data_IF_753512091769
#
_entry.id   IF_753512091769
#
_cell.length_a   1.000
_cell.length_b   1.000
_cell.length_c   1.000
_cell.angle_alpha   90.00
_cell.angle_beta   90.00
_cell.angle_gamma   90.00
#
_symmetry.space_group_name_H-M   'P 1'
#
loop_
_entity.id
_entity.type
_entity.pdbx_description
1 polymer ?
#
# COMPACT_ATOMS: atom_id res chain seq x y z
N UNK A 1 10.62 -1.83 -9.18
CA UNK A 1 12.22 -2.82 -9.15
C UNK A 1 12.09 -3.22 -10.18
N UNK A 2 13.73 -3.14 -11.15
CA UNK A 2 14.13 -4.07 -11.94
C UNK A 2 13.87 -5.52 -11.56
N UNK A 3 14.03 -5.99 -10.55
CA UNK A 3 14.37 -7.37 -9.87
C UNK A 3 12.40 -8.13 -9.96
N UNK A 4 11.67 -7.02 -9.67
CA UNK A 4 10.27 -7.63 -9.12
C UNK A 4 9.62 -7.91 -10.57
N UNK A 5 9.98 -7.58 -11.62
CA UNK A 5 9.61 -8.26 -12.98
C UNK A 5 9.86 -9.29 -13.52
N UNK A 6 10.73 -9.87 -12.85
CA UNK A 6 11.54 -11.43 -12.56
C UNK A 6 10.83 -12.78 -11.67
N UNK A 7 10.08 -12.22 -10.96
CA UNK A 7 9.18 -12.99 -10.23
C UNK A 7 8.45 -14.49 -11.18
N UNK A 8 8.61 -15.46 -11.03
CA UNK A 8 8.29 -16.80 -11.89
C UNK A 8 6.87 -17.12 -11.68
N UNK A 9 6.07 -16.94 -12.63
CA UNK A 9 4.53 -17.36 -12.19
C UNK A 9 4.38 -18.64 -11.58
N UNK A 10 4.91 -19.97 -11.60
CA UNK A 10 4.98 -20.62 -10.99
C UNK A 10 5.51 -20.73 -9.38
N UNK A 11 6.41 -19.75 -9.23
CA UNK A 11 6.88 -19.09 -7.61
C UNK A 11 5.91 -18.81 -6.96
N UNK A 12 4.97 -18.06 -7.47
CA UNK A 12 3.76 -17.09 -7.21
C UNK A 12 2.52 -18.47 -7.02
N UNK A 13 2.45 -18.67 -8.10
CA UNK A 13 1.48 -20.09 -8.04
C UNK A 13 1.73 -21.04 -6.98
N UNK A 14 2.54 -21.30 -6.65
CA UNK A 14 3.25 -22.07 -5.13
C UNK A 14 3.17 -21.23 -3.83
N UNK A 15 3.28 -20.23 -3.71
CA UNK A 15 2.99 -19.14 -2.45
C UNK A 15 1.61 -19.31 -2.45
N UNK A 16 1.10 -18.58 -3.79
CA UNK A 16 -0.26 -18.99 -3.13
C UNK A 16 -1.07 -20.27 -2.56
N UNK A 17 -0.80 -21.39 -3.26
CA UNK A 17 -1.07 -22.58 -3.10
C UNK A 17 -0.76 -23.20 -1.47
N UNK A 18 0.23 -22.69 -1.13
CA UNK A 18 0.98 -23.32 0.40
C UNK A 18 0.12 -22.24 1.08
N UNK A 19 -0.16 -21.02 0.91
CA UNK A 19 -0.46 -19.55 1.73
C UNK A 19 -1.54 -20.25 2.48
N UNK A 20 -2.88 -20.91 1.04
CA UNK A 20 -3.90 -21.21 1.29
C UNK A 20 -4.20 -22.78 1.98
N UNK A 21 -3.00 -23.91 1.87
CA UNK A 21 -2.56 -24.81 2.84
C UNK A 21 -2.92 -24.70 4.11
N UNK A 22 -1.65 -23.39 4.83
CA UNK A 22 -1.56 -22.90 6.05
C UNK A 22 -2.45 -22.36 6.81
N UNK A 23 -2.74 -21.10 6.11
CA UNK A 23 -3.84 -20.09 6.79
C UNK A 23 -4.70 -19.86 5.27
N UNK A 24 -6.02 -20.22 5.05
CA UNK A 24 -6.91 -20.40 3.94
C UNK A 24 -7.32 -18.58 3.53
N UNK A 25 -7.31 -17.96 4.60
CA UNK A 25 -7.83 -16.28 4.31
C UNK A 25 -6.38 -15.71 4.57
N UNK A 26 -5.07 -16.00 4.33
CA UNK A 26 -4.09 -15.48 4.64
C UNK A 26 -4.15 -14.36 2.98
N UNK A 27 -3.92 -13.16 3.29
CA UNK A 27 -3.70 -12.04 1.87
C UNK A 27 -2.58 -12.24 1.75
N UNK A 28 -2.45 -12.28 0.41
CA UNK A 28 -1.32 -12.02 -0.52
C UNK A 28 -1.10 -10.67 -1.15
N UNK A 29 -0.17 -9.78 -1.10
CA UNK A 29 -0.59 -8.62 -1.79
C UNK A 29 0.90 -8.20 -2.16
N UNK A 30 0.86 -7.72 -3.52
CA UNK A 30 2.04 -7.50 -4.55
C UNK A 30 2.46 -5.87 -4.27
N UNK A 31 3.54 -5.31 -4.89
CA UNK A 31 3.65 -4.39 -5.61
C UNK A 31 4.35 -4.00 -6.64
N UNK A 32 3.18 -3.55 -7.59
CA UNK A 32 3.56 -3.45 -9.05
C UNK A 32 2.91 -2.21 -9.32
N UNK A 33 4.00 -1.53 -9.84
CA UNK A 33 4.36 0.12 -10.09
C UNK A 33 3.64 0.32 -11.53
N UNK A 34 4.08 -0.92 -12.83
CA UNK A 34 3.86 -0.36 -13.98
C UNK A 34 3.00 -1.96 -14.83
N UNK A 35 2.06 -1.56 -15.39
CA UNK A 35 1.81 -2.77 -16.36
C UNK A 35 0.36 -2.92 -15.83
N UNK A 36 0.10 -4.58 -16.51
CA UNK A 36 -1.38 -5.21 -16.44
C UNK A 36 -1.20 -5.75 -14.94
N UNK A 37 -2.35 -5.22 -14.09
CA UNK A 37 -2.50 -5.53 -13.05
C UNK A 37 -3.21 -6.87 -12.79
N UNK A 38 -4.13 -7.57 -13.69
CA UNK A 38 -4.70 -8.84 -13.63
C UNK A 38 -3.04 -10.03 -14.20
N UNK A 39 -1.60 -9.46 -14.40
CA UNK A 39 -1.10 -11.02 -14.35
C UNK A 39 -0.79 -11.36 -13.36
N UNK A 40 -0.64 -10.31 -12.11
CA UNK A 40 -0.41 -10.69 -10.93
C UNK A 40 -1.41 -11.19 -9.94
N UNK A 41 -2.92 -9.81 -9.94
CA UNK A 41 -4.26 -9.98 -9.11
C UNK A 41 -5.05 -11.41 -9.83
N UNK A 42 -4.88 -12.23 -9.27
CA UNK A 42 -5.62 -13.12 -10.08
C UNK A 42 -6.33 -14.61 -9.25
N UNK A 43 -7.05 -15.55 -9.06
CA UNK A 43 -7.37 -16.75 -8.55
C UNK A 43 -5.93 -17.26 -7.72
N UNK A 44 -5.15 -17.75 -8.82
CA UNK A 44 -3.67 -18.63 -9.04
C UNK A 44 -2.62 -17.63 -8.11
N UNK A 45 -2.97 -16.15 -8.24
CA UNK A 45 -1.41 -15.70 -7.52
C UNK A 45 -2.04 -14.82 -6.24
N UNK A 46 -1.76 -13.73 -6.72
CA UNK A 46 -2.16 -12.55 -5.43
C UNK A 46 -3.77 -12.31 -5.62
N UNK A 47 -3.76 -12.03 -4.41
CA UNK A 47 -5.03 -11.06 -4.20
C UNK A 47 -5.19 -9.30 -4.46
N UNK A 48 -4.23 -8.66 -4.01
CA UNK A 48 -4.45 -7.54 -4.46
C UNK A 48 -2.63 -7.45 -5.04
N UNK A 49 -2.25 -6.41 -5.55
CA UNK A 49 -1.23 -5.33 -6.09
C UNK A 49 -1.84 -4.44 -5.69
N UNK A 50 -0.69 -2.94 -5.79
CA UNK A 50 -0.58 -1.65 -5.14
C UNK A 50 -1.34 -1.02 -6.35
N UNK A 51 -2.03 0.27 -6.30
CA UNK A 51 -2.70 0.76 -7.09
C UNK A 51 -1.60 2.20 -7.75
N UNK A 52 -0.72 2.08 -8.11
CA UNK A 52 0.19 3.32 -8.11
C UNK A 52 -0.75 4.50 -9.59
N UNK A 53 -1.63 3.32 -10.12
CA UNK A 53 -2.39 3.79 -11.75
C UNK A 53 -3.07 5.38 -11.21
N UNK A 54 -4.02 4.81 -10.22
CA UNK A 54 -4.66 5.94 -9.71
C UNK A 54 -3.89 6.73 -8.57
N UNK A 55 -2.79 6.28 -8.23
CA UNK A 55 -2.07 7.25 -6.86
C UNK A 55 -2.21 8.82 -7.31
N UNK A 56 -1.33 8.89 -8.56
CA UNK A 56 -1.05 10.23 -9.21
C UNK A 56 -2.28 10.86 -9.39
N UNK A 57 -3.41 10.37 -10.06
CA UNK A 57 -4.28 11.26 -9.87
C UNK A 57 -5.12 11.64 -8.51
N UNK A 58 -4.93 10.80 -7.49
CA UNK A 58 -5.58 11.63 -6.45
C UNK A 58 -4.96 12.99 -5.87
N UNK A 59 -3.68 13.05 -5.93
CA UNK A 59 -3.16 14.34 -5.55
C UNK A 59 -3.32 15.77 -6.83
N UNK A 60 -2.84 15.12 -8.07
CA UNK A 60 -2.95 15.72 -9.20
C UNK A 60 -4.24 16.34 -9.50
N UNK A 61 -5.30 15.42 -9.57
CA UNK A 61 -6.82 16.03 -9.63
C UNK A 61 -7.04 17.48 -8.56
N UNK A 62 -6.54 17.12 -7.49
CA UNK A 62 -6.85 18.12 -6.16
C UNK A 62 -6.21 19.20 -6.72
N UNK A 63 -5.26 19.12 -7.21
CA UNK A 63 -4.03 20.13 -7.35
C UNK A 63 -4.65 21.16 -8.27
N UNK A 64 -5.36 20.56 -9.59
CA UNK A 64 -4.93 20.77 -10.86
C UNK A 64 -6.66 21.54 -10.88
N UNK A 65 -8.05 21.22 -9.85
CA UNK A 65 -9.15 21.80 -10.02
C UNK A 65 -9.67 20.38 -10.83
N UNK A 66 -9.21 19.39 -10.79
CA UNK A 66 -9.77 18.69 -12.15
C UNK A 66 -9.94 17.20 -11.37
N UNK A 67 -11.46 17.26 -11.18
CA UNK A 67 -12.01 15.68 -11.19
C UNK A 67 -11.99 14.68 -12.43
N UNK A 68 -12.05 15.43 -13.23
CA UNK A 68 -12.15 14.49 -14.44
C UNK A 68 -11.22 13.67 -14.55
N UNK A 69 -9.71 13.78 -13.94
CA UNK A 69 -8.87 13.47 -14.26
C UNK A 69 -9.07 12.22 -13.53
N UNK A 70 -9.53 12.16 -12.17
CA UNK A 70 -10.07 11.07 -11.43
C UNK A 70 -10.82 9.98 -11.42
N UNK A 71 -11.85 10.63 -12.10
CA UNK A 71 -12.99 10.02 -12.89
C UNK A 71 -13.02 9.49 -13.68
N UNK A 72 -11.88 9.56 -14.42
CA UNK A 72 -11.33 9.01 -16.03
C UNK A 72 -11.03 7.66 -15.35
N UNK A 73 -10.10 7.77 -14.88
CA UNK A 73 -9.01 6.69 -13.70
C UNK A 73 -9.81 5.49 -13.09
N UNK A 74 -11.00 6.08 -12.27
CA UNK A 74 -11.67 4.88 -11.91
C UNK A 74 -13.04 4.48 -12.26
N UNK A 75 -12.97 5.54 -13.54
CA UNK A 75 -14.25 4.69 -14.73
C UNK A 75 -13.27 3.96 -15.40
N UNK A 76 -12.11 3.75 -16.02
CA UNK A 76 -11.11 2.79 -16.77
C UNK A 76 -11.06 1.85 -16.09
N UNK A 77 -10.72 1.82 -14.35
CA UNK A 77 -10.34 0.62 -13.59
C UNK A 77 -11.77 -0.26 -13.04
N UNK A 78 -12.49 0.30 -12.94
CA UNK A 78 -13.80 -0.04 -12.15
C UNK A 78 -15.16 0.07 -12.46
N UNK A 79 -15.36 1.03 -13.54
CA UNK A 79 -17.00 1.02 -13.84
C UNK A 79 -17.41 -0.46 -14.60
N UNK A 80 -18.07 -0.66 -15.00
CA UNK A 80 -18.78 -1.72 -15.61
C UNK A 80 -18.15 -1.92 -17.23
N UNK A 81 -17.43 -3.24 -17.52
CA UNK A 81 -16.30 -3.40 -18.17
C UNK A 81 -15.22 -2.69 -17.87
N UNK A 82 -14.58 -2.34 -16.58
CA UNK A 82 -13.63 -1.87 -16.73
C UNK A 82 -12.68 -2.84 -15.50
N UNK A 83 -11.00 -2.85 -16.19
CA UNK A 83 -9.89 -3.49 -16.41
C UNK A 83 -9.73 -4.32 -15.14
N UNK A 84 -9.89 -3.29 -14.30
CA UNK A 84 -9.83 -4.00 -13.12
C UNK A 84 -10.69 -4.12 -11.86
N UNK A 85 -11.79 -4.44 -12.54
CA UNK A 85 -13.11 -4.33 -11.91
C UNK A 85 -13.79 -5.75 -10.96
N UNK A 86 -12.88 -6.76 -10.72
CA UNK A 86 -12.94 -7.94 -10.60
C UNK A 86 -11.76 -7.80 -9.44
N UNK A 87 -10.38 -6.80 -9.36
CA UNK A 87 -9.62 -6.72 -8.35
C UNK A 87 -9.30 -5.80 -7.11
N UNK A 88 -9.47 -6.63 -5.92
CA UNK A 88 -9.40 -5.80 -4.93
C UNK A 88 -7.93 -5.48 -4.94
N UNK A 89 -8.18 -3.61 -5.69
CA UNK A 89 -6.24 -2.80 -5.81
C UNK A 89 -6.24 -2.56 -4.36
N UNK A 90 -5.00 -2.32 -3.99
CA UNK A 90 -4.42 -1.67 -2.64
C UNK A 90 -4.00 -0.30 -3.01
N UNK A 91 -5.12 0.54 -2.48
CA UNK A 91 -4.98 1.72 -2.83
C UNK A 91 -4.43 2.36 -1.74
N UNK A 92 -3.53 3.41 -2.29
CA UNK A 92 -2.77 4.45 -0.91
C UNK A 92 -2.75 5.80 -1.70
N UNK A 93 -2.10 6.74 -0.59
CA UNK A 93 -2.30 8.33 -0.96
C UNK A 93 -0.73 8.78 -1.02
N UNK A 94 -0.09 7.87 -0.06
CA UNK A 94 1.69 7.31 -0.26
C UNK A 94 2.39 6.44 0.49
N UNK A 95 3.06 6.12 0.50
CA UNK A 95 4.39 4.95 0.81
C UNK A 95 5.40 5.43 1.23
N UNK A 96 6.30 4.51 1.72
CA UNK A 96 7.73 4.54 1.97
C UNK A 96 8.57 4.65 0.55
N UNK A 97 7.99 4.91 -0.67
CA UNK A 97 9.05 5.35 -2.06
C UNK A 97 8.47 6.57 -2.31
N UNK A 98 7.22 6.92 -2.19
CA UNK A 98 6.36 8.19 -2.73
C UNK A 98 6.03 9.24 -1.89
N UNK A 99 6.25 10.43 -2.24
CA UNK A 99 6.36 11.56 -1.64
C UNK A 99 4.74 11.50 -0.71
N UNK A 100 5.21 11.97 0.86
CA UNK A 100 3.99 12.27 1.59
C UNK A 100 2.89 13.29 0.50
N UNK A 101 1.08 12.65 1.23
CA UNK A 101 -0.14 13.76 0.43
C UNK A 101 0.28 14.82 1.03
N UNK A 102 0.39 14.84 1.90
CA UNK A 102 0.65 16.13 2.65
C UNK A 102 1.43 17.43 1.99
N UNK A 103 2.35 16.94 1.64
CA UNK A 103 3.68 17.38 0.72
C UNK A 103 3.30 17.79 -1.01
N UNK A 104 2.25 16.96 -1.08
CA UNK A 104 1.82 16.75 -2.34
C UNK A 104 0.74 17.71 -2.81
N UNK A 105 -0.01 18.02 -1.92
CA UNK A 105 -1.33 18.71 -1.86
C UNK A 105 -0.68 20.43 -2.18
N UNK A 106 -1.22 20.89 -2.45
CA UNK A 106 -0.95 22.85 -2.94
C UNK A 106 -2.11 23.40 -1.72
N UNK A 107 -3.40 22.76 -1.07
CA UNK A 107 -4.14 23.19 -0.33
C UNK A 107 -4.07 22.10 0.38
N UNK A 108 -3.93 22.24 2.28
CA UNK A 108 -3.90 20.92 2.81
C UNK A 108 -5.53 21.19 3.25
N UNK A 109 -6.60 22.09 2.97
CA UNK A 109 -8.17 21.36 3.12
C UNK A 109 -8.57 20.17 2.55
N UNK A 110 -7.54 20.44 1.02
CA UNK A 110 -8.36 18.65 0.47
C UNK A 110 -7.91 17.56 0.85
N UNK A 111 -7.11 17.39 1.95
CA UNK A 111 -6.81 16.21 2.43
C UNK A 111 -8.02 15.30 3.04
N UNK A 112 -8.98 15.98 3.47
CA UNK A 112 -10.29 15.36 3.76
C UNK A 112 -10.82 14.57 2.57
N UNK A 113 -10.94 15.33 1.32
CA UNK A 113 -11.39 14.78 0.22
C UNK A 113 -10.61 13.81 -0.59
N UNK A 114 -9.24 13.94 0.17
CA UNK A 114 -8.20 12.76 -0.53
C UNK A 114 -8.95 11.39 0.50
N UNK A 115 -8.67 11.52 1.27
CA UNK A 115 -8.95 10.38 2.69
C UNK A 115 -10.29 9.88 2.46
N UNK A 116 -11.30 10.75 1.98
CA UNK A 116 -12.92 10.05 1.78
C UNK A 116 -12.89 9.63 0.42
N UNK A 117 -11.82 9.92 -0.50
CA UNK A 117 -11.89 9.23 -2.06
C UNK A 117 -11.53 8.06 -2.00
N UNK A 118 -10.43 7.83 -1.09
CA UNK A 118 -9.47 6.43 -1.29
C UNK A 118 -10.27 5.69 -0.28
N UNK A 119 -11.07 6.01 0.55
CA UNK A 119 -11.80 5.16 1.49
C UNK A 119 -13.27 4.50 1.32
N UNK A 120 -13.79 5.39 0.07
CA UNK A 120 -14.97 5.28 -0.82
C UNK A 120 -15.15 4.48 -2.23
N UNK A 121 -13.96 4.76 -2.70
CA UNK A 121 -13.28 3.83 -3.85
C UNK A 121 -13.37 2.03 -3.98
N UNK A 122 -13.20 1.85 -4.75
CA UNK A 122 -13.16 0.35 -5.11
C UNK A 122 -11.83 0.11 -4.51
N UNK A 123 -11.65 -1.15 -4.08
CA UNK A 123 -10.05 -1.88 -3.25
C UNK A 123 -10.09 -1.47 -2.05
N UNK A 124 -8.95 -1.51 -2.15
CA UNK A 124 -8.19 -1.94 0.18
C UNK A 124 -7.72 -0.25 0.23
N UNK A 125 -8.15 0.47 1.23
CA UNK A 125 -7.55 1.80 1.49
C UNK A 125 -6.11 1.45 2.43
N UNK A 126 -5.33 1.41 2.31
CA UNK A 126 -4.16 1.99 3.27
C UNK A 126 -3.87 3.27 3.89
N UNK A 127 -3.31 2.68 4.61
CA UNK A 127 -2.31 4.22 5.66
C UNK A 127 -0.78 4.10 5.97
N UNK A 128 -0.54 4.62 4.96
CA UNK A 128 0.97 5.02 5.45
C UNK A 128 1.47 5.47 6.99
N UNK A 129 2.26 4.84 7.76
CA UNK A 129 2.15 5.78 9.29
C UNK A 129 2.96 7.15 9.19
N UNK A 130 2.32 7.97 10.16
CA UNK A 130 2.17 9.44 10.39
C UNK A 130 1.33 10.00 9.14
N UNK A 131 1.08 9.55 7.77
CA UNK A 131 0.10 10.10 7.07
C UNK A 131 -1.14 10.68 7.64
N UNK A 132 -1.90 9.66 8.58
CA UNK A 132 -2.96 10.20 9.19
C UNK A 132 -3.41 11.17 10.22
N UNK A 133 -2.14 12.20 10.73
CA UNK A 133 -1.33 13.03 11.15
C UNK A 133 -1.43 14.35 10.47
N UNK A 134 -1.23 13.39 9.00
CA UNK A 134 -0.84 14.90 8.18
C UNK A 134 0.72 15.09 7.76
N UNK A 135 1.51 14.24 8.38
CA UNK A 135 3.10 14.86 8.19
C UNK A 135 3.54 14.85 6.86
N UNK A 136 4.37 15.83 6.57
CA UNK A 136 4.76 15.90 5.52
C UNK A 136 6.33 15.21 5.34
N UNK A 137 6.71 15.21 4.15
CA UNK A 137 7.92 14.40 3.43
C UNK A 137 7.93 14.56 2.09
N UNK A 138 9.22 14.52 1.68
CA UNK A 138 9.41 14.79 0.07
C UNK A 138 10.88 13.81 -0.25
N UNK A 139 10.68 12.83 -1.45
CA UNK A 139 11.94 12.16 -1.75
C UNK A 139 12.94 13.23 -2.27
N UNK A 140 14.13 13.22 -1.61
CA UNK A 140 15.51 13.81 -2.34
C UNK A 140 15.95 13.33 -3.62
N UNK A 141 16.85 13.67 -4.48
CA UNK A 141 17.70 12.70 -5.62
C UNK A 141 18.60 11.96 -4.57
N UNK A 142 18.71 12.13 -3.20
CA UNK A 142 19.97 11.60 -2.56
C UNK A 142 19.62 10.86 -1.19
N UNK A 143 18.05 11.11 -0.72
CA UNK A 143 17.89 11.15 0.26
C UNK A 143 16.27 10.36 0.42
N UNK A 144 15.64 9.32 1.07
CA UNK A 144 14.57 9.05 1.16
C UNK A 144 13.98 9.16 2.48
N UNK A 145 14.89 9.53 3.27
CA UNK A 145 14.94 9.43 4.93
C UNK A 145 13.39 9.98 5.47
N UNK A 146 13.21 11.23 4.63
CA UNK A 146 12.05 12.05 5.57
C UNK A 146 10.40 11.23 5.09
N UNK A 147 10.74 10.20 3.81
CA UNK A 147 9.36 9.63 3.90
C UNK A 147 9.59 8.40 4.83
N UNK A 148 10.56 8.08 5.98
CA UNK A 148 10.71 7.20 6.65
C UNK A 148 10.73 7.51 7.92
N UNK A 149 10.32 8.45 8.24
CA UNK A 149 10.83 9.30 9.62
C UNK A 149 10.74 7.96 11.28
N UNK A 150 11.88 8.21 11.92
CA UNK A 150 11.49 7.28 13.18
C UNK A 150 10.45 7.96 14.25
N UNK A 151 8.58 7.68 14.20
CA UNK A 151 7.83 8.82 14.98
C UNK A 151 7.90 8.26 16.45
N UNK A 152 8.03 9.34 17.41
CA UNK A 152 7.15 9.11 18.64
C UNK A 152 6.15 9.63 18.62
N UNK A 153 4.88 8.27 18.77
CA UNK A 153 3.39 9.16 18.66
C UNK A 153 3.21 10.10 20.19
N UNK A 154 3.79 10.03 21.02
CA UNK A 154 3.70 11.21 21.96
C UNK A 154 4.52 12.69 21.39
N UNK A 155 5.16 12.51 20.36
CA UNK A 155 5.40 14.20 20.32
C UNK A 155 5.70 14.05 18.65
N UNK A 156 4.58 13.59 17.68
CA UNK A 156 4.82 13.89 16.24
C UNK A 156 4.12 15.28 16.27
N UNK A 157 5.11 16.03 15.42
CA UNK A 157 5.12 17.78 15.06
C UNK A 157 4.15 18.27 14.41
N UNK A 158 3.01 19.42 14.97
CA UNK A 158 2.20 20.00 14.65
C UNK A 158 1.09 18.42 14.05
N UNK A 159 0.50 17.92 14.69
CA UNK A 159 -0.30 17.06 14.06
C UNK A 159 -1.53 17.36 13.91
N UNK A 160 -2.28 16.83 12.73
CA UNK A 160 -3.19 17.23 12.31
C UNK A 160 -4.41 16.21 12.85
N UNK A 161 -5.05 16.65 14.03
CA UNK A 161 -5.88 15.77 14.93
C UNK A 161 -7.11 15.68 14.11
N UNK A 162 -7.17 16.89 13.43
CA UNK A 162 -9.01 16.41 12.67
C UNK A 162 -8.84 15.81 11.51
N UNK A 163 -7.41 15.61 10.74
CA UNK A 163 -7.57 14.57 9.83
C UNK A 163 -7.59 13.33 10.66
N UNK A 164 -7.13 13.11 11.54
CA UNK A 164 -6.94 11.87 12.24
C UNK A 164 -8.39 11.22 12.45
N UNK A 165 -8.98 11.99 12.82
CA UNK A 165 -10.73 11.61 13.45
C UNK A 165 -11.55 11.45 12.41
N UNK A 166 -11.27 12.82 11.30
CA UNK A 166 -11.82 12.02 9.72
C UNK A 166 -11.52 10.39 9.38
N UNK A 167 -10.06 10.21 9.27
CA UNK A 167 -10.25 8.96 9.28
C UNK A 167 -10.29 7.96 9.78
N UNK A 168 -10.61 8.02 10.87
CA UNK A 168 -11.36 7.19 11.78
C UNK A 168 -12.73 7.03 11.58
N UNK A 169 -13.66 8.22 11.38
CA UNK A 169 -15.12 8.24 11.10
C UNK A 169 -14.68 6.95 9.77
N UNK A 170 -14.31 7.45 8.70
CA UNK A 170 -14.05 6.59 7.36
C UNK A 170 -13.77 5.16 7.79
N UNK A 171 -12.96 4.72 8.57
CA UNK A 171 -12.84 3.43 9.22
C UNK A 171 -14.04 3.41 9.54
N UNK A 172 -15.12 3.49 10.38
CA UNK A 172 -16.00 3.55 10.88
C UNK A 172 -17.17 2.89 9.38
N UNK A 173 -17.09 4.02 8.90
CA UNK A 173 -18.12 3.94 7.82
C UNK A 173 -17.96 3.13 6.88
N UNK A 174 -16.57 2.43 6.23
CA UNK A 174 -16.72 1.47 5.22
C UNK A 174 -16.47 0.17 5.89
N UNK A 175 -16.67 0.35 7.21
CA UNK A 175 -16.63 -1.02 7.64
C UNK A 175 -18.21 -1.50 8.13
N UNK A 176 -18.81 -0.36 7.96
CA UNK A 176 -20.59 -0.33 8.31
C UNK A 176 -21.14 -0.36 6.96
N UNK A 177 -20.48 -0.26 5.82
CA UNK A 177 -21.15 -0.19 4.18
C UNK A 177 -20.94 -1.22 3.58
N UNK A 178 -21.44 -2.30 3.04
CA UNK A 178 -21.53 -3.46 2.04
C UNK A 178 -20.93 -2.65 1.21
N UNK A 179 -21.69 -2.27 0.31
CA UNK A 179 -21.53 -1.13 -1.06
C UNK A 179 -20.19 -0.49 -0.57
N UNK A 180 -19.57 0.26 -0.19
CA UNK A 180 -17.66 0.47 -0.11
C UNK A 180 -16.95 -0.80 -0.25
N UNK A 181 -17.38 -1.57 0.55
CA UNK A 181 -16.12 -2.81 0.43
C UNK A 181 -16.23 -3.69 -1.08
N UNK A 182 -17.67 -4.30 -1.04
CA UNK A 182 -17.83 -4.97 -2.21
C UNK A 182 -18.74 -4.36 -3.66
N UNK A 183 -19.40 -3.43 -3.55
CA UNK A 183 -20.13 -2.63 -4.63
C UNK A 183 -20.06 -2.15 -5.69
N UNK A 184 -20.43 -2.43 -7.20
CA UNK A 184 -20.13 -1.97 -8.23
C UNK A 184 -20.01 -0.62 -8.13
N UNK A 185 -19.25 0.19 -9.23
CA UNK A 185 -19.15 1.38 -8.80
C UNK A 185 -19.05 1.88 -10.53
N UNK A 186 -20.07 3.86 -10.25
CA UNK A 186 -19.98 4.07 -11.78
C UNK A 186 -20.46 5.77 -10.96
N UNK A 187 -19.39 6.61 -12.26
CA UNK A 187 -19.70 7.87 -11.99
C UNK A 187 -20.67 8.52 -12.25
N UNK A 188 -21.65 9.51 -11.11
CA UNK A 188 -22.99 9.86 -12.05
C UNK A 188 -22.86 11.38 -12.03
N UNK A 189 -21.93 12.43 -11.65
CA UNK A 189 -22.26 13.71 -12.00
C UNK A 189 -20.58 13.70 -12.15
N UNK A 190 -19.92 14.54 -12.91
CA UNK A 190 -18.44 14.82 -12.86
C UNK A 190 -18.66 16.63 -13.29
N UNK A 191 -18.33 17.16 -12.82
CA UNK A 191 -17.63 18.30 -13.07
C UNK A 191 -15.96 18.69 -12.71
N UNK A 192 -15.17 20.20 -12.96
CA UNK A 192 -14.36 20.48 -12.38
C UNK A 192 -13.85 20.06 -10.75
N UNK A 193 -14.59 20.81 -10.54
CA UNK A 193 -14.49 20.60 -9.38
C UNK A 193 -15.53 20.02 -8.13
N UNK A 194 -16.41 19.21 -8.42
CA UNK A 194 -17.62 18.78 -7.89
C UNK A 194 -17.75 17.46 -8.83
N UNK A 195 -17.74 16.27 -7.58
CA UNK A 195 -17.62 14.80 -7.92
C UNK A 195 -19.43 14.34 -7.57
N UNK A 196 -19.94 13.39 -8.17
CA UNK A 196 -20.90 12.05 -7.47
C UNK A 196 -20.56 10.88 -8.00
N UNK A 197 -19.96 9.88 -7.23
CA UNK A 197 -20.25 8.42 -7.94
C UNK A 197 -21.15 7.32 -6.92
N UNK A 198 -21.35 6.46 -7.49
CA UNK A 198 -22.37 5.41 -6.76
C UNK A 198 -21.60 4.19 -6.57
N UNK A 199 -21.80 3.79 -5.12
CA UNK A 199 -21.15 2.48 -4.94
C UNK A 199 -22.46 1.32 -4.36
N UNK A 200 -22.69 0.38 -5.32
CA UNK A 200 -23.99 -0.48 -4.83
C UNK A 200 -23.39 -1.98 -5.50
N UNK A 201 -24.63 -2.47 -4.07
CA UNK A 201 -24.35 -4.17 -4.35
C UNK A 201 -26.20 -4.52 -4.40
N UNK A 202 -26.65 -5.68 -4.31
CA UNK A 202 -28.25 -5.87 -4.73
C UNK A 202 -29.09 -4.90 -2.93
N UNK A 203 -28.45 -5.13 -2.43
CA UNK A 203 -28.85 -4.53 -1.04
C UNK A 203 -28.33 -3.31 -0.70
N UNK A 204 -27.85 -2.64 -1.02
CA UNK A 204 -27.19 -1.35 -0.33
C UNK A 204 -26.92 -0.54 -1.46
N UNK A 205 -27.24 0.96 -1.87
CA UNK A 205 -26.57 1.94 -2.48
C UNK A 205 -25.83 3.14 -1.85
N UNK A 206 -25.04 3.92 -2.28
CA UNK A 206 -24.80 4.75 -1.71
C UNK A 206 -24.22 5.67 -3.00
N UNK A 207 -24.26 6.97 -2.59
CA UNK A 207 -23.59 7.68 -3.25
C UNK A 207 -22.49 8.80 -2.32
N UNK A 208 -21.18 9.09 -3.34
CA UNK A 208 -20.04 9.81 -2.31
C UNK A 208 -20.33 11.12 -3.44
N UNK A 209 -20.16 11.99 -2.78
CA UNK A 209 -19.91 13.70 -2.94
C UNK A 209 -18.86 14.77 -2.67
N UNK A 210 -18.73 15.41 -3.28
CA UNK A 210 -17.41 16.12 -3.16
C UNK A 210 -17.40 17.42 -4.03
N UNK A 211 -17.49 18.25 -2.77
CA UNK A 211 -16.82 20.34 -3.30
C UNK A 211 -15.52 20.14 -2.85
N UNK A 212 -14.69 20.25 -3.89
CA UNK A 212 -13.01 20.63 -3.98
C UNK A 212 -12.66 22.21 -4.00
N UNK A 213 -13.92 22.91 -3.64
CA UNK A 213 -13.82 24.56 -3.76
C UNK A 213 -13.68 25.68 -2.09
N UNK A 214 -13.80 26.50 -2.06
CA UNK A 214 -13.71 27.20 -0.96
C UNK A 214 -14.86 27.86 -0.71
N UNK A 215 -15.87 27.21 -0.94
CA UNK A 215 -17.33 28.22 -1.35
C UNK A 215 -18.58 27.09 -1.31
N UNK A 216 -19.31 27.23 -0.68
CA UNK A 216 -20.56 26.60 -1.00
C UNK A 216 -21.15 26.75 -1.74
N UNK A 217 -21.42 25.40 -2.81
CA UNK A 217 -21.53 24.45 -4.12
C UNK A 217 -22.63 23.65 -4.09
N UNK A 218 -23.46 23.74 -5.08
CA UNK A 218 -24.54 22.72 -5.43
C UNK A 218 -24.34 21.61 -6.50
N UNK A 219 -24.24 20.59 -6.14
CA UNK A 219 -24.07 19.05 -7.33
C UNK A 219 -25.78 18.57 -7.44
N UNK A 220 -25.90 18.54 -8.72
CA UNK A 220 -27.52 17.75 -8.75
C UNK A 220 -26.90 16.19 -9.13
N UNK A 221 -27.71 15.03 -8.88
CA UNK A 221 -27.64 13.84 -9.57
C UNK A 221 -29.47 13.18 -9.21
N UNK A 222 -29.42 12.13 -9.69
CA UNK A 222 -30.35 11.15 -9.85
C UNK A 222 -30.28 10.23 -8.92
N UNK A 223 -31.19 9.59 -7.90
CA UNK A 223 -31.65 8.67 -7.14
C UNK A 223 -31.64 7.05 -7.72
N UNK A 224 -32.58 7.63 -8.71
CA UNK A 224 -33.81 6.32 -9.74
C UNK A 224 -34.39 6.03 -9.18
N UNK A 225 -35.31 6.65 -7.60
CA UNK A 225 -36.10 6.23 -6.89
C UNK A 225 -36.83 7.92 -5.86
N UNK A 226 -37.83 7.53 -5.53
CA UNK A 226 -38.35 8.13 -3.90
C UNK A 226 -37.74 7.44 -2.50
N UNK A 227 -36.75 7.95 -1.99
CA UNK A 227 -35.99 7.11 -1.46
C UNK A 227 -35.32 8.80 0.03
N UNK A 228 -35.12 8.15 1.34
CA UNK A 228 -34.48 8.93 1.86
C UNK A 228 -33.08 9.01 1.94
N UNK A 229 -32.53 10.01 1.77
CA UNK A 229 -30.48 9.53 2.11
C UNK A 229 -30.44 9.56 3.34
N UNK A 230 -29.22 8.99 4.21
CA UNK A 230 -29.01 9.40 5.47
C UNK A 230 -27.54 9.98 5.10
N UNK A 231 -26.73 10.78 5.67
CA UNK A 231 -25.48 11.20 5.08
C UNK A 231 -24.73 10.62 6.51
N UNK A 232 -24.21 9.82 6.23
CA UNK A 232 -23.49 8.78 7.48
C UNK A 232 -22.14 9.45 8.33
N UNK A 233 -21.11 10.49 7.05
CA UNK A 233 -20.31 11.19 7.50
C UNK A 233 -20.25 12.65 8.31
N UNK A 234 -21.75 13.05 8.11
CA UNK A 234 -22.00 14.62 8.18
C UNK A 234 -23.00 14.36 9.59
N UNK A 235 -23.16 13.55 10.64
CA UNK A 235 -24.51 13.32 11.82
C UNK A 235 -25.39 12.84 11.62
N UNK A 236 -25.30 11.83 10.60
CA UNK A 236 -26.73 10.82 10.08
C UNK A 236 -27.85 12.12 10.09
N UNK A 237 -27.62 12.96 9.20
CA UNK A 237 -28.67 14.03 7.98
C UNK A 237 -29.15 12.94 7.48
N UNK A 238 -30.88 13.13 7.79
CA UNK A 238 -31.82 12.38 6.76
C UNK A 238 -32.23 13.45 5.95
N UNK A 239 -32.50 12.99 4.81
CA UNK A 239 -32.66 14.18 3.52
C UNK A 239 -33.97 13.13 2.74
N UNK A 240 -35.03 13.65 2.40
CA UNK A 240 -36.10 13.28 1.75
C UNK A 240 -35.61 13.47 0.06
N UNK A 241 -35.94 12.74 -0.43
CA UNK A 241 -35.37 12.95 -2.35
C UNK A 241 -36.51 12.30 -3.37
N UNK A 242 -36.97 12.96 -4.15
CA UNK A 242 -37.81 12.31 -4.94
C UNK A 242 -37.28 12.00 -6.26
N UNK A 243 -36.63 11.25 -6.56
CA UNK A 243 -35.14 11.09 -8.33
C UNK A 243 -34.50 12.11 -8.33
N UNK A 244 -34.45 13.45 -8.91
CA UNK A 244 -33.43 13.98 -8.63
C UNK A 244 -33.68 15.06 -7.26
N UNK A 245 -31.91 14.87 -7.07
CA UNK A 245 -31.38 16.00 -5.72
C UNK A 245 -30.78 16.66 -6.54
N UNK A 246 -30.81 17.84 -5.64
CA UNK A 246 -29.44 18.76 -5.87
C UNK A 246 -29.05 19.46 -4.64
N UNK A 247 -27.95 18.31 -4.10
CA UNK A 247 -27.16 18.59 -2.86
C UNK A 247 -26.45 19.72 -2.24
N UNK A 248 -26.19 20.54 -1.33
CA UNK A 248 -25.80 21.23 -1.23
C UNK A 248 -24.19 21.33 -0.33
N UNK A 249 -23.05 21.54 -0.62
CA UNK A 249 -22.22 21.26 -0.26
C UNK A 249 -21.28 22.61 0.91
N UNK A 250 -21.20 22.24 1.85
CA UNK A 250 -19.50 23.39 2.30
C UNK A 250 -18.79 23.30 1.76
N UNK A 251 -17.78 24.28 1.93
CA UNK A 251 -16.12 24.10 1.63
C UNK A 251 -15.40 22.69 1.41
N UNK A 252 -15.00 22.37 0.47
CA UNK A 252 -14.07 21.43 1.11
C UNK A 252 -14.39 19.80 1.44
N UNK A 253 -15.80 20.02 1.71
CA UNK A 253 -17.13 19.20 1.91
C UNK A 253 -16.98 18.13 1.33
N UNK A 254 -16.55 16.87 1.87
CA UNK A 254 -17.54 15.22 1.41
C UNK A 254 -19.09 14.65 2.34
N UNK A 255 -19.40 14.24 1.30
CA UNK A 255 -20.88 13.63 2.03
C UNK A 255 -21.07 11.92 1.75
N UNK A 256 -21.49 11.03 2.58
CA UNK A 256 -21.30 9.69 2.44
C UNK A 256 -22.58 9.78 2.48
N UNK A 257 -24.06 9.31 1.33
CA UNK A 257 -25.31 9.35 1.45
C UNK A 257 -25.49 7.97 1.24
N UNK A 258 -25.94 7.10 2.02
CA UNK A 258 -26.98 5.65 2.01
C UNK A 258 -27.93 5.90 1.80
N UNK A 259 -28.32 5.31 1.10
CA UNK A 259 -29.92 5.06 0.05
C UNK A 259 -30.73 4.17 1.27
N UNK A 260 -32.10 4.67 2.18
CA UNK A 260 -32.17 3.79 3.21
C UNK A 260 -33.73 4.03 3.09
N UNK A 261 -34.93 4.34 4.12
CA UNK A 261 -35.64 4.32 4.64
C UNK A 261 -36.05 5.64 5.76
N UNK A 262 -34.87 5.99 5.97
CA UNK A 262 -34.05 7.05 6.99
C UNK A 262 -33.80 6.49 8.40
N UNK A 263 -33.94 5.45 8.57
CA UNK A 263 -33.35 4.63 10.08
C UNK A 263 -32.13 3.89 10.20
N UNK A 264 -31.52 4.36 9.12
CA UNK A 264 -29.87 3.59 9.13
C UNK A 264 -29.32 5.26 9.68
N UNK A 265 -28.11 4.28 10.54
CA UNK A 265 -27.04 5.09 11.40
C UNK A 265 -25.79 4.53 11.54
N UNK A 266 -24.77 5.36 11.75
CA UNK A 266 -23.16 5.04 12.17
C UNK A 266 -23.33 5.46 13.44
N UNK A 267 -22.95 4.79 14.04
CA UNK A 267 -22.52 5.10 15.39
C UNK A 267 -21.04 4.97 15.60
N UNK A 268 -20.51 6.26 15.67
CA UNK A 268 -18.96 6.65 15.71
C UNK A 268 -18.24 6.32 17.41
N UNK A 269 -19.10 6.41 18.03
CA UNK A 269 -19.10 5.93 19.58
C UNK A 269 -19.15 4.37 20.59
N UNK A 270 -19.80 3.66 19.19
CA UNK A 270 -19.52 2.36 19.55
C UNK A 270 -17.85 1.84 19.92
N UNK A 271 -17.83 1.20 20.86
CA UNK A 271 -16.35 0.68 21.30
C UNK A 271 -16.70 -0.30 20.21
N UNK A 272 -15.52 -0.29 18.89
CA UNK A 272 -15.21 -0.62 18.00
C UNK A 272 -14.31 -2.09 18.51
N UNK A 273 -14.50 -2.66 19.25
CA UNK A 273 -13.61 -3.82 20.56
C UNK A 273 -13.65 -5.10 19.32
N UNK A 274 -14.68 -4.74 18.36
CA UNK A 274 -14.86 -6.82 17.67
C UNK A 274 -14.79 -6.28 16.53
N UNK A 275 -13.29 -5.15 15.74
CA UNK A 275 -12.20 -5.20 15.21
C UNK A 275 -11.18 -5.66 15.75
N UNK A 276 -11.19 -6.28 17.09
CA UNK A 276 -10.18 -7.37 17.42
C UNK A 276 -10.26 -8.12 15.78
N UNK A 277 -9.43 -9.10 15.04
CA UNK A 277 -9.58 -10.51 14.29
C UNK A 277 -9.91 -11.54 15.44
N UNK A 278 -10.95 -12.22 15.40
CA UNK A 278 -11.71 -12.68 16.35
C UNK A 278 -10.68 -13.89 16.86
N UNK A 279 -10.71 -13.28 17.86
CA UNK A 279 -10.18 -14.10 19.11
C UNK A 279 -10.07 -15.80 18.70
N UNK A 280 -9.40 -16.26 18.00
CA UNK A 280 -9.42 -17.51 18.20
C UNK A 280 -9.96 -18.02 18.96
N UNK A 281 -11.27 -18.98 19.47
CA UNK A 281 -11.39 -19.80 20.32
C UNK A 281 -10.12 -20.44 20.47
N UNK A 282 -9.21 -20.56 22.14
CA UNK A 282 -8.47 -21.43 21.93
C UNK A 282 -9.37 -22.71 22.35
N UNK A 283 -9.23 -23.83 20.81
CA UNK A 283 -9.61 -25.23 20.92
C UNK A 283 -9.11 -26.07 22.04
N UNK A 284 -10.08 -26.36 23.15
CA UNK A 284 -10.04 -27.03 24.43
C UNK A 284 -8.18 -27.87 24.33
N UNK A 285 -7.62 -27.53 25.04
CA UNK A 285 -6.51 -28.50 25.02
C UNK A 285 -6.56 -29.85 25.05
N UNK A 286 -6.61 -30.43 24.49
CA UNK A 286 -6.61 -32.01 24.29
C UNK A 286 -5.62 -32.60 24.17
N UNK A 287 -4.62 -33.26 25.30
CA UNK A 287 -3.94 -34.23 24.93
C UNK A 287 -2.49 -34.09 24.40
N UNK A 288 -1.25 -34.25 24.64
CA UNK A 288 -0.27 -34.19 24.83
C UNK A 288 -0.12 -34.98 23.44
N UNK A 289 -0.02 -35.25 22.65
CA UNK A 289 1.02 -35.96 21.71
C UNK A 289 1.54 -35.23 21.36
N UNK A 290 3.01 -36.14 22.16
CA UNK A 290 4.39 -35.49 21.92
C UNK A 290 5.08 -36.08 20.57
N UNK A 291 4.95 -34.81 19.87
CA UNK A 291 5.51 -34.85 18.39
C UNK A 291 7.06 -35.41 19.04
N UNK A 292 7.63 -36.48 19.00
CA UNK A 292 9.24 -36.66 18.48
C UNK A 292 9.86 -35.89 17.24
N UNK A 293 10.35 -35.44 18.39
CA UNK A 293 12.37 -34.53 17.02
C UNK A 293 12.03 -35.93 15.74
N UNK A 294 12.18 -35.83 14.95
CA UNK A 294 12.72 -36.11 14.10
C UNK A 294 13.91 -35.72 13.76
N UNK A 295 15.51 -36.27 14.74
CA UNK A 295 16.32 -36.20 14.19
C UNK A 295 16.58 -36.30 12.18
N UNK A 296 16.54 -35.65 11.84
CA UNK A 296 17.82 -36.05 10.50
C UNK A 296 18.98 -36.45 11.01
N UNK A 297 19.27 -37.31 10.26
CA UNK A 297 20.50 -38.33 10.93
C UNK A 297 21.31 -37.71 9.21
N UNK A 298 22.35 -36.80 9.07
CA UNK A 298 23.34 -36.60 8.53
C UNK A 298 23.64 -37.62 7.76
N UNK A 299 23.33 -38.16 6.07
CA UNK A 299 23.94 -38.40 5.12
C UNK A 299 25.05 -37.31 4.60
N UNK A 300 25.87 -37.52 5.07
CA UNK A 300 27.27 -37.26 4.79
C UNK A 300 28.11 -38.49 4.14
N UNK A 301 28.09 -38.78 2.90
CA UNK A 301 28.78 -39.47 2.11
C UNK A 301 29.95 -38.86 1.39
N UNK A 302 30.99 -39.07 1.42
CA UNK A 302 31.88 -38.43 0.70
C UNK A 302 32.33 -39.09 -0.18
N UNK A 303 32.49 -37.82 -1.18
CA UNK A 303 32.85 -38.17 -2.49
C UNK A 303 34.09 -37.01 -2.81
N UNK A 304 35.42 -37.47 -2.25
CA UNK A 304 36.57 -36.69 -2.26
C UNK A 304 36.66 -36.43 -4.11
N UNK A 305 36.60 -35.27 -4.57
CA UNK A 305 37.24 -34.86 -5.88
C UNK A 305 37.64 -33.43 -5.93
N UNK A 306 39.09 -32.88 -5.20
CA UNK A 306 39.90 -31.92 -5.11
C UNK A 306 39.75 -31.49 -6.45
N UNK A 307 38.76 -30.11 -6.10
CA UNK A 307 39.15 -28.93 -6.75
C UNK A 307 39.59 -27.73 -5.78
N UNK A 308 40.62 -27.40 -5.78
CA UNK A 308 41.79 -26.06 -4.97
C UNK A 308 40.60 -25.13 -4.93
N UNK A 309 39.78 -24.69 -3.31
CA UNK A 309 39.13 -23.69 -3.89
C UNK A 309 40.51 -22.90 -2.83
N UNK A 310 41.27 -22.00 -3.21
CA UNK A 310 42.19 -20.67 -2.66
C UNK A 310 41.21 -20.08 -2.91
N UNK A 311 40.22 -20.03 -1.37
CA UNK A 311 39.59 -18.65 -0.46
C UNK A 311 40.51 -17.32 -0.58
N UNK A 312 40.54 -16.34 -1.47
CA UNK A 312 41.25 -15.38 -1.56
C UNK A 312 40.86 -14.63 -0.05
N UNK A 313 42.18 -14.23 0.82
CA UNK A 313 41.87 -14.14 2.34
C UNK A 313 41.61 -12.32 1.64
N UNK A 314 40.07 -11.78 1.87
CA UNK A 314 39.89 -10.61 1.97
C UNK A 314 40.58 -9.96 3.20
N UNK A 315 41.11 -8.49 2.73
CA UNK A 315 41.81 -7.48 3.89
C UNK A 315 41.33 -6.40 3.85
N UNK A 316 41.86 -5.52 4.47
CA UNK A 316 41.40 -3.99 4.52
C UNK A 316 42.14 -3.09 3.40
N UNK A 317 41.43 -2.43 2.69
CA UNK A 317 42.35 -2.11 1.56
C UNK A 317 41.11 -1.48 0.51
N UNK A 318 41.81 -1.19 -0.71
CA UNK A 318 41.16 -0.49 -2.16
C UNK A 318 40.86 -1.63 -3.01
N UNK A 319 39.36 -1.60 -3.26
CA UNK A 319 38.75 -3.16 -4.36
C UNK A 319 38.58 -2.32 -5.40
N UNK A 320 38.45 -2.54 -6.98
CA UNK A 320 38.25 -2.14 -7.46
C UNK A 320 36.75 -3.14 -7.74
N UNK A 321 36.01 -2.67 -7.88
CA UNK A 321 34.32 -3.91 -8.62
C UNK A 321 34.14 -3.67 -9.94
N UNK A 322 33.88 -4.54 -10.49
CA UNK A 322 33.98 -5.15 -12.06
C UNK A 322 33.55 -3.61 -12.69
N UNK A 323 32.35 -2.89 -12.49
CA UNK A 323 31.51 -1.98 -12.97
C UNK A 323 32.57 -0.85 -12.73
N UNK A 324 33.89 -0.95 -12.60
CA UNK A 324 34.88 0.49 -12.49
C UNK A 324 34.54 1.31 -10.64
N UNK A 325 34.08 0.94 -10.43
CA UNK A 325 33.83 1.80 -9.16
C UNK A 325 34.90 0.98 -8.18
N UNK A 326 35.62 2.53 -7.15
CA UNK A 326 36.69 1.92 -6.25
C UNK A 326 35.87 2.29 -4.85
N UNK A 327 36.51 1.17 -4.07
CA UNK A 327 35.71 0.80 -2.53
C UNK A 327 37.22 0.89 -1.75
N UNK A 328 36.84 1.18 -0.78
CA UNK A 328 37.65 0.72 0.49
C UNK A 328 37.17 -0.51 1.60
N UNK A 329 37.59 -1.14 1.57
CA UNK A 329 37.07 -2.10 2.68
C UNK A 329 37.99 -1.44 4.05
N UNK A 330 36.96 -0.98 4.91
CA UNK A 330 37.09 -0.79 6.10
C UNK A 330 37.71 -1.45 7.28
N UNK A 331 36.36 -2.84 7.51
CA UNK A 331 36.44 -3.28 8.46
C UNK A 331 36.08 -4.90 8.06
N UNK A 332 35.22 -5.95 9.16
CA UNK A 332 34.61 -6.84 9.51
C UNK A 332 33.64 -6.93 10.07
N UNK A 333 32.21 -7.24 10.10
CA UNK A 333 31.75 -7.48 11.05
C UNK A 333 31.11 -9.22 11.15
N UNK A 334 29.88 -9.43 11.89
CA UNK A 334 29.49 -10.30 12.66
C UNK A 334 28.01 -10.27 12.60
N UNK A 335 27.25 -10.83 11.65
CA UNK A 335 25.86 -10.72 11.77
C UNK A 335 25.22 -10.91 13.23
N UNK A 336 24.55 -10.07 13.77
CA UNK A 336 24.18 -10.38 15.16
C UNK A 336 23.48 -11.91 14.91
N UNK A 337 22.59 -11.75 14.59
CA UNK A 337 21.40 -13.08 14.42
C UNK A 337 21.98 -14.22 13.67
N UNK A 338 22.54 -13.89 12.49
CA UNK A 338 22.84 -15.15 11.62
C UNK A 338 23.93 -15.62 11.93
N UNK A 339 24.91 -15.08 12.52
CA UNK A 339 26.56 -15.65 12.43
C UNK A 339 27.22 -15.21 11.29
N UNK A 340 26.95 -14.73 10.19
CA UNK A 340 27.22 -14.13 8.83
C UNK A 340 28.36 -13.76 8.92
N UNK A 341 29.64 -13.88 8.26
CA UNK A 341 31.17 -12.74 8.32
C UNK A 341 30.46 -11.57 6.93
N UNK A 342 30.71 -10.52 7.58
CA UNK A 342 30.53 -9.48 6.31
C UNK A 342 31.80 -8.69 6.34
N UNK A 343 31.51 -7.79 5.34
CA UNK A 343 32.92 -6.73 4.50
C UNK A 343 31.88 -5.61 5.11
N UNK A 344 33.04 -4.77 5.82
CA UNK A 344 32.42 -3.69 5.79
C UNK A 344 33.19 -2.56 4.77
N UNK A 345 32.61 -1.64 3.88
CA UNK A 345 33.07 -1.00 2.42
C UNK A 345 32.46 0.30 2.50
N UNK A 346 33.57 1.00 1.89
CA UNK A 346 32.88 2.50 1.38
C UNK A 346 33.48 2.88 0.23
N UNK A 347 32.47 3.74 -0.69
CA UNK A 347 32.88 4.19 -2.11
C UNK A 347 34.32 5.19 -1.75
N UNK A 348 35.12 5.05 -2.59
CA UNK A 348 36.19 6.07 -2.47
C UNK A 348 35.57 7.39 -2.29
N UNK A 349 35.17 7.37 -3.91
CA UNK A 349 34.58 9.06 -4.18
C UNK A 349 33.38 9.72 -3.51
N UNK A 350 32.77 9.03 -2.34
CA UNK A 350 31.43 9.33 -1.53
C UNK A 350 31.59 8.47 -0.15
N UNK A 351 32.44 8.89 0.72
CA UNK A 351 32.49 8.86 1.77
C UNK A 351 31.83 8.04 3.12
N UNK A 352 30.56 9.38 2.84
CA UNK A 352 29.40 9.21 3.63
C UNK A 352 28.31 8.45 3.85
N UNK A 353 28.70 7.33 2.99
CA UNK A 353 27.93 5.75 3.37
C UNK A 353 29.30 4.55 3.39
N UNK A 354 28.92 4.01 4.27
CA UNK A 354 29.25 2.65 4.52
C UNK A 354 27.77 1.66 4.61
N UNK A 355 29.18 0.52 3.84
CA UNK A 355 27.85 -0.77 3.33
C UNK A 355 28.36 -2.17 4.14
N UNK A 356 27.66 -2.59 4.46
CA UNK A 356 27.85 -4.25 5.01
C UNK A 356 27.69 -5.35 3.29
N UNK A 357 28.20 -6.51 3.14
CA UNK A 357 28.13 -7.26 2.39
C UNK A 357 28.68 -8.80 2.89
N UNK A 358 27.85 -9.65 3.03
CA UNK A 358 28.20 -11.18 3.09
C UNK A 358 30.04 -11.60 2.41
N UNK A 359 30.69 -11.96 3.12
CA UNK A 359 32.36 -12.29 2.38
C UNK A 359 32.29 -13.05 1.29
N UNK A 360 31.05 -13.86 1.26
CA UNK A 360 30.70 -14.93 0.11
C UNK A 360 30.59 -14.20 -1.17
N UNK A 361 29.78 -12.92 -0.71
CA UNK A 361 29.44 -12.28 -1.81
C UNK A 361 29.93 -10.85 -2.24
N UNK A 362 31.05 -10.68 -1.75
CA UNK A 362 32.25 -10.02 -1.95
C UNK A 362 32.83 -10.69 -2.58
N UNK A 363 33.33 -12.06 -2.37
CA UNK A 363 34.44 -12.51 -3.19
C UNK A 363 34.41 -13.37 -4.32
N UNK A 364 32.67 -13.67 -4.76
CA UNK A 364 31.99 -13.90 -5.64
C UNK A 364 32.56 -14.09 -7.21
N UNK A 365 32.31 -14.43 -8.11
CA UNK A 365 32.92 -14.63 -9.64
C UNK A 365 31.45 -14.29 -10.39
N UNK A 366 31.51 -12.95 -10.88
CA UNK A 366 30.71 -12.37 -12.06
C UNK A 366 30.50 -12.98 -13.24
N UNK A 367 29.72 -13.14 -14.13
CA UNK A 367 30.01 -13.74 -15.51
C UNK A 367 29.96 -12.03 -16.42
N UNK A 368 30.76 -11.66 -17.00
CA UNK A 368 30.55 -10.82 -17.94
C UNK A 368 31.12 -10.93 -19.19
N UNK A 369 29.82 -10.93 -20.44
CA UNK A 369 30.21 -11.18 -21.53
C UNK A 369 30.95 -12.51 -21.99
N UNK A 370 30.00 -14.07 -20.70
CA UNK A 370 30.56 -15.23 -21.11
C UNK A 370 32.17 -15.61 -20.26
N UNK A 371 32.50 -14.25 -19.41
CA UNK A 371 33.87 -14.89 -18.84
C UNK A 371 33.61 -14.19 -17.21
N UNK A 372 34.18 -15.53 -16.39
CA UNK A 372 33.97 -15.16 -15.05
C UNK A 372 35.00 -14.01 -14.70
N UNK A 373 34.65 -13.12 -13.49
CA UNK A 373 35.41 -12.45 -13.24
C UNK A 373 35.17 -11.59 -12.03
N UNK A 374 36.37 -11.16 -11.08
CA UNK A 374 36.19 -11.36 -9.26
C UNK A 374 35.10 -10.23 -9.51
N UNK A 375 34.02 -10.09 -8.57
CA UNK A 375 33.48 -9.12 -8.13
C UNK A 375 34.06 -8.08 -8.32
N UNK A 376 34.96 -8.35 -6.92
CA UNK A 376 35.48 -7.14 -6.54
C UNK A 376 37.19 -7.79 -6.59
N UNK A 377 38.48 -6.98 -7.19
CA UNK A 377 39.89 -7.02 -7.49
C UNK A 377 40.68 -6.14 -6.63
N UNK A 378 41.46 -6.94 -5.51
CA UNK A 378 41.86 -5.53 -5.00
C UNK A 378 43.62 -4.91 -5.76
N UNK A 379 43.05 -3.57 -5.14
CA UNK A 379 43.95 -2.97 -6.33
C UNK A 379 45.43 -2.31 -5.24
N UNK A 380 45.15 -2.31 -4.17
CA UNK A 380 45.95 -1.57 -2.98
C UNK A 380 45.50 -1.37 -1.05
#
# INVERSE_FOLDING_TARGET
>A
DVYKRQLDFDFMKGLRRLANEVKPEFWLMGEVIHGDYSRWANPEMLHSVTNYELHKGLWSGHNDHNYFEIAHSLNRQFANGGIYRNIYTYNFVDNHDVNRVASMLKDKNHLNNVYTMMYTMPGVPSIYYGSEFGIEGMRTAYSDYELRPCLDLDSIPNPNYELLEHIKKLGVVRLALEALKYGDFENINIQNEKLVYRRKTDNQTVFVAFNLTDRVERIGFDTGCNAKLTDVLNGNEVIDVNGYYEIEMQPYQSRILVVNDGSFRVDFNADNTDCRAAEIDEAPANEETSVKAVKTENCCESNSDNAENTTKEIKPGIYLHFKGGEYEVINFATHSETGEKLVIYRNLHNTSEVWARPVEMFAEKVDVDGRKTDRFTFIG
#
